data_IF_840476791623
#
_entry.id   IF_840476791623
#
_cell.length_a   1.000
_cell.length_b   1.000
_cell.length_c   1.000
_cell.angle_alpha   90.00
_cell.angle_beta   90.00
_cell.angle_gamma   90.00
#
_symmetry.space_group_name_H-M   'P 1'
#
loop_
_entity.id
_entity.type
_entity.pdbx_description
1 polymer ?
#
# COMPACT_ATOMS: atom_id res chain seq x y z
N UNK A 1 -32.86 26.46 -35.47
CA UNK A 1 -31.98 25.45 -34.56
C UNK A 1 -30.21 24.85 -34.63
N UNK A 2 -29.56 26.30 -33.16
CA UNK A 2 -28.18 26.08 -33.50
C UNK A 2 -27.99 24.62 -32.54
N UNK A 3 -27.58 23.95 -32.64
CA UNK A 3 -27.17 22.87 -31.65
C UNK A 3 -26.45 22.96 -30.37
N UNK A 4 -26.42 22.69 -29.58
CA UNK A 4 -25.60 23.07 -28.30
C UNK A 4 -24.52 22.56 -28.36
N UNK A 5 -23.17 23.50 -28.40
CA UNK A 5 -22.01 22.84 -27.66
C UNK A 5 -22.26 22.38 -26.32
N UNK A 6 -22.12 20.87 -26.36
CA UNK A 6 -22.03 20.64 -24.95
C UNK A 6 -20.42 20.42 -25.11
N UNK A 7 -19.53 21.51 -24.33
CA UNK A 7 -17.74 21.74 -23.34
C UNK A 7 -18.37 20.34 -22.27
N UNK A 8 -17.40 19.23 -22.82
CA UNK A 8 -17.33 18.34 -22.39
C UNK A 8 -15.99 18.79 -21.45
N UNK A 9 -16.34 18.58 -20.36
CA UNK A 9 -15.30 19.20 -19.49
C UNK A 9 -14.61 17.67 -19.18
N UNK A 10 -13.40 17.60 -20.05
CA UNK A 10 -12.14 16.82 -19.82
C UNK A 10 -11.61 16.31 -18.09
N UNK A 11 -12.42 15.65 -17.75
CA UNK A 11 -12.20 14.91 -16.34
C UNK A 11 -11.82 13.52 -16.98
N UNK A 12 -10.66 13.56 -17.24
CA UNK A 12 -9.76 12.42 -17.91
C UNK A 12 -10.01 10.74 -16.68
N UNK A 13 -11.38 10.43 -16.50
CA UNK A 13 -11.41 9.24 -15.38
C UNK A 13 -11.33 8.10 -16.01
N UNK A 14 -9.86 7.89 -16.40
CA UNK A 14 -9.35 6.77 -17.07
C UNK A 14 -9.24 5.31 -16.11
N UNK A 15 -10.44 4.27 -16.55
CA UNK A 15 -10.46 3.23 -15.90
C UNK A 15 -9.25 2.85 -15.15
N UNK A 16 -9.28 2.45 -13.73
CA UNK A 16 -7.83 2.19 -12.77
C UNK A 16 -7.08 0.78 -13.42
N UNK A 17 -7.55 0.05 -14.55
CA UNK A 17 -7.12 -0.96 -15.18
C UNK A 17 -6.55 -0.61 -16.37
N UNK A 18 -6.69 0.57 -17.09
CA UNK A 18 -6.25 1.01 -18.56
C UNK A 18 -4.72 1.07 -18.18
N UNK A 19 -4.20 0.08 -19.82
CA UNK A 19 -2.58 -0.04 -20.21
C UNK A 19 -2.03 1.66 -19.56
N UNK A 20 -2.55 2.64 -19.96
CA UNK A 20 -1.78 3.73 -19.77
C UNK A 20 -1.82 4.39 -18.14
N UNK A 21 -2.80 3.61 -17.52
CA UNK A 21 -2.72 4.20 -16.02
C UNK A 21 -1.92 3.40 -15.46
N UNK A 22 -1.42 1.63 -15.45
CA UNK A 22 -0.78 0.69 -15.62
C UNK A 22 0.49 0.98 -15.83
N UNK A 23 1.07 1.85 -16.78
CA UNK A 23 2.01 1.79 -17.42
C UNK A 23 2.68 3.00 -16.47
N UNK A 24 1.85 4.12 -16.52
CA UNK A 24 2.43 5.12 -15.24
C UNK A 24 2.69 4.50 -13.52
N UNK A 25 2.37 3.34 -13.31
CA UNK A 25 2.70 2.43 -11.67
C UNK A 25 4.29 2.57 -11.48
N UNK A 26 4.35 2.49 -10.58
CA UNK A 26 6.15 2.31 -9.98
C UNK A 26 6.52 0.58 -10.16
N UNK A 27 7.57 -0.06 -10.68
CA UNK A 27 7.64 -1.38 -11.32
C UNK A 27 7.43 -1.96 -9.65
N UNK A 28 6.53 -3.30 -10.01
CA UNK A 28 6.34 -4.09 -8.91
C UNK A 28 7.99 -4.44 -8.28
N UNK A 29 8.61 -4.19 -6.93
CA UNK A 29 9.42 -4.13 -5.88
C UNK A 29 8.99 -5.44 -4.87
N UNK A 30 9.95 -6.50 -5.00
CA UNK A 30 9.93 -7.53 -4.53
C UNK A 30 11.74 -7.58 -3.49
N UNK A 31 10.92 -7.88 -2.53
CA UNK A 31 11.84 -7.47 -1.19
C UNK A 31 12.34 -9.04 -0.66
N UNK A 32 13.44 -8.62 0.59
CA UNK A 32 13.48 -10.03 1.44
C UNK A 32 12.36 -9.85 2.46
N UNK A 33 12.29 -10.91 3.45
CA UNK A 33 11.31 -11.05 4.29
C UNK A 33 12.11 -9.94 5.39
N UNK A 34 13.20 -10.00 5.69
CA UNK A 34 14.40 -8.64 6.38
C UNK A 34 13.79 -7.37 6.54
N UNK A 35 13.55 -7.13 5.18
CA UNK A 35 13.56 -5.80 4.59
C UNK A 35 11.83 -5.57 5.53
N UNK A 36 10.85 -6.59 5.35
CA UNK A 36 9.71 -6.18 5.83
C UNK A 36 9.47 -6.42 7.48
N UNK A 37 10.53 -6.95 7.71
CA UNK A 37 10.35 -7.64 9.34
C UNK A 37 11.02 -5.78 10.20
N UNK A 38 11.67 -5.44 9.61
CA UNK A 38 12.05 -4.21 9.59
C UNK A 38 11.57 -2.67 9.39
N UNK A 39 10.95 -3.10 8.91
CA UNK A 39 9.63 -1.86 8.21
C UNK A 39 8.96 -1.73 8.93
N UNK A 40 8.24 -2.82 9.21
CA UNK A 40 6.72 -3.42 10.06
C UNK A 40 7.09 -2.80 11.51
N UNK A 41 8.32 -3.27 11.67
CA UNK A 41 8.79 -2.73 13.38
C UNK A 41 9.11 -1.13 13.92
N UNK A 42 9.61 -0.35 12.68
CA UNK A 42 9.38 0.86 12.44
C UNK A 42 8.27 1.52 13.03
N UNK A 43 7.19 0.90 12.11
CA UNK A 43 6.10 1.34 11.71
C UNK A 43 5.24 1.51 13.22
N UNK A 44 5.80 0.10 13.98
CA UNK A 44 5.04 -0.36 15.62
C UNK A 44 5.76 0.67 16.29
N UNK A 45 7.07 1.26 16.43
CA UNK A 45 7.57 1.49 17.67
C UNK A 45 7.30 3.31 16.81
N UNK A 46 7.13 3.73 16.08
CA UNK A 46 6.75 5.11 15.96
C UNK A 46 5.24 5.43 16.33
N UNK A 47 4.18 4.40 15.96
CA UNK A 47 2.82 4.45 16.40
C UNK A 47 2.82 4.07 17.94
N UNK A 48 3.57 3.71 18.43
CA UNK A 48 4.06 3.14 19.86
C UNK A 48 4.31 5.04 20.72
N UNK A 49 5.00 5.38 19.79
CA UNK A 49 5.87 6.89 20.66
C UNK A 49 4.39 7.80 20.42
N UNK A 50 4.05 7.37 19.43
CA UNK A 50 2.86 8.57 18.39
C UNK A 50 1.78 7.91 17.99
N UNK A 51 0.61 7.71 19.32
CA UNK A 51 -0.68 6.75 19.34
C UNK A 51 -1.56 7.21 18.26
N UNK A 52 -2.10 9.12 18.48
CA UNK A 52 -2.60 9.89 17.98
C UNK A 52 -2.06 10.23 16.26
N UNK A 53 -1.21 9.33 15.78
CA UNK A 53 -1.31 8.93 14.71
C UNK A 53 -1.89 8.41 13.48
N UNK A 54 -2.75 7.26 14.39
CA UNK A 54 -3.21 6.64 14.00
C UNK A 54 -5.11 6.38 14.52
N UNK A 55 -6.09 6.21 13.85
CA UNK A 55 -7.30 6.13 14.32
C UNK A 55 -7.82 5.26 15.49
N UNK A 56 -7.13 3.37 15.30
CA UNK A 56 -7.17 2.80 16.30
C UNK A 56 -5.76 2.17 16.54
N UNK A 57 -5.18 2.66 17.14
CA UNK A 57 -3.60 2.25 17.61
C UNK A 57 -3.70 0.95 18.11
N UNK A 58 -4.67 0.15 18.74
CA UNK A 58 -4.56 -1.31 19.39
C UNK A 58 -4.90 -2.06 17.94
N UNK A 59 -5.68 -1.76 17.33
CA UNK A 59 -6.13 -2.75 15.79
C UNK A 59 -4.85 -2.73 14.99
N UNK A 60 -4.47 -1.66 14.65
CA UNK A 60 -2.93 -1.15 13.99
C UNK A 60 -1.65 -1.75 14.46
N UNK A 61 -1.19 -2.00 15.87
CA UNK A 61 -0.72 -2.60 16.57
C UNK A 61 -1.07 -4.21 16.41
N UNK A 62 -1.87 -5.00 16.32
CA UNK A 62 -2.39 -6.13 16.19
C UNK A 62 -2.25 -5.81 15.01
N UNK A 63 -2.39 -5.48 14.21
CA UNK A 63 -2.41 -6.05 12.17
C UNK A 63 -0.87 -6.03 12.12
N UNK A 64 0.26 -5.27 12.60
CA UNK A 64 1.22 -5.14 12.46
C UNK A 64 2.18 -6.73 13.05
N UNK A 65 1.64 -7.00 14.00
CA UNK A 65 1.95 -7.99 14.90
C UNK A 65 1.76 -9.29 14.07
N UNK A 66 0.89 -9.28 13.43
CA UNK A 66 0.39 -10.48 12.39
C UNK A 66 1.17 -10.13 11.14
N UNK A 67 1.58 -9.20 10.67
CA UNK A 67 2.36 -9.20 9.65
C UNK A 67 3.96 -9.82 9.84
N UNK A 68 4.04 -9.56 10.87
CA UNK A 68 5.53 -9.53 11.78
C UNK A 68 5.71 -11.29 11.65
N UNK A 69 4.72 -11.60 12.16
CA UNK A 69 4.41 -13.11 12.19
C UNK A 69 4.59 -13.95 10.66
N UNK A 70 4.01 -13.15 9.87
CA UNK A 70 3.88 -13.75 8.26
C UNK A 70 5.21 -13.74 8.21
N UNK A 71 5.57 -12.26 7.90
CA UNK A 71 7.36 -12.43 7.56
C UNK A 71 8.29 -12.97 8.13
N UNK A 72 8.23 -13.50 9.88
CA UNK A 72 8.92 -14.36 10.20
C UNK A 72 8.66 -15.83 9.31
N UNK A 73 7.81 -16.20 9.08
CA UNK A 73 7.69 -17.61 8.18
C UNK A 73 8.12 -17.20 7.04
N UNK A 74 8.05 -16.57 6.20
CA UNK A 74 8.57 -15.97 5.36
C UNK A 74 10.53 -16.18 4.99
N UNK A 75 10.85 -15.29 5.77
CA UNK A 75 11.91 -15.30 6.29
C UNK A 75 12.51 -16.76 6.68
N UNK A 76 11.87 -17.97 7.44
CA UNK A 76 12.36 -18.94 7.53
C UNK A 76 12.70 -20.08 6.35
N UNK A 77 11.55 -19.56 5.08
CA UNK A 77 11.61 -20.55 4.26
C UNK A 77 12.53 -19.95 2.54
N UNK A 78 13.01 -18.46 3.11
CA UNK A 78 14.17 -17.74 1.87
C UNK A 78 12.92 -16.98 1.15
N UNK A 79 11.82 -17.30 1.25
CA UNK A 79 10.65 -15.59 0.57
C UNK A 79 10.50 -14.81 0.39
N UNK A 80 10.63 -14.03 -0.51
CA UNK A 80 10.35 -12.91 -0.80
C UNK A 80 8.76 -12.18 -0.64
N UNK A 81 8.57 -10.55 -0.17
CA UNK A 81 7.52 -10.08 -0.20
C UNK A 81 7.50 -8.82 -0.72
N UNK A 82 6.40 -8.50 -1.19
CA UNK A 82 5.90 -6.99 -1.99
C UNK A 82 5.28 -6.17 -0.92
N UNK A 83 5.01 -5.02 -0.62
CA UNK A 83 3.62 -4.04 -0.09
C UNK A 83 2.82 -4.17 -1.59
N UNK A 84 1.37 -4.77 -1.30
CA UNK A 84 0.16 -4.31 -2.36
C UNK A 84 -0.66 -2.96 -1.50
N UNK A 85 -0.84 -1.95 -2.47
CA UNK A 85 -2.07 -1.18 -1.40
C UNK A 85 -3.19 -0.46 -2.85
N UNK A 86 -4.17 -0.93 -2.25
CA UNK A 86 -5.89 -0.99 -3.45
C UNK A 86 -6.61 0.49 -2.20
N UNK A 87 -6.79 1.30 -3.19
CA UNK A 87 -7.58 2.50 -2.71
C UNK A 87 -9.04 2.63 -3.07
#
# INVERSE_FOLDING_TARGET
MMAGLMELEDGDDLPPDSEETLANMPPEEWYDADHGIDYAKQIADYIRQNPESVKDVDAVLYDLDSMLTVLAQAKERELKWHLQVDF
#
